data_IF_584673336912
#
_entry.id   IF_584673336912
#
_cell.length_a   1.000
_cell.length_b   1.000
_cell.length_c   1.000
_cell.angle_alpha   90.00
_cell.angle_beta   90.00
_cell.angle_gamma   90.00
#
_symmetry.space_group_name_H-M   'P 1'
#
loop_
_entity.id
_entity.type
_entity.pdbx_description
1 polymer ?
#
# COMPACT_ATOMS: atom_id res chain seq x y z
N UNK A 1 -3.22 -32.43 -15.72
CA UNK A 1 -4.08 -31.86 -14.91
C UNK A 1 -2.60 -31.40 -14.29
N UNK A 2 -2.17 -30.19 -14.41
CA UNK A 2 -1.37 -29.21 -14.17
C UNK A 2 -1.24 -29.11 -12.01
N UNK A 3 -0.16 -29.70 -11.62
CA UNK A 3 0.07 -29.49 -10.34
C UNK A 3 -0.56 -28.32 -9.92
N UNK A 4 -0.86 -27.79 -9.23
CA UNK A 4 -1.06 -26.94 -8.30
C UNK A 4 0.29 -26.67 -7.33
N UNK A 5 1.33 -25.82 -8.03
CA UNK A 5 2.33 -25.43 -7.30
C UNK A 5 2.07 -24.54 -5.93
N UNK A 6 1.89 -25.39 -4.70
CA UNK A 6 2.11 -24.91 -3.11
C UNK A 6 2.95 -23.61 -3.24
N UNK A 7 2.87 -22.23 -3.26
CA UNK A 7 3.24 -20.99 -2.65
C UNK A 7 3.93 -21.51 -1.40
N UNK A 8 5.42 -21.58 -1.04
CA UNK A 8 5.66 -21.64 0.10
C UNK A 8 6.24 -20.34 0.45
N UNK A 9 5.68 -19.70 1.69
CA UNK A 9 6.25 -18.43 1.81
C UNK A 9 7.70 -18.36 2.37
N UNK A 10 8.66 -17.54 2.06
CA UNK A 10 9.55 -17.56 2.80
C UNK A 10 10.12 -16.03 3.48
N UNK A 11 11.52 -16.35 4.62
CA UNK A 11 11.29 -14.95 5.30
C UNK A 11 11.54 -13.96 4.49
N UNK A 12 12.09 -12.59 4.94
CA UNK A 12 12.55 -11.45 4.63
C UNK A 12 14.37 -12.15 4.58
N UNK A 13 14.98 -11.65 4.02
CA UNK A 13 16.63 -11.78 4.08
C UNK A 13 17.25 -10.81 5.47
N UNK A 14 17.72 -11.03 5.79
CA UNK A 14 18.65 -10.32 7.23
C UNK A 14 19.14 -8.84 7.08
N UNK A 15 19.39 -8.84 5.70
CA UNK A 15 19.70 -7.19 5.50
C UNK A 15 18.52 -6.79 4.93
N UNK A 16 17.27 -7.23 5.32
CA UNK A 16 16.06 -6.00 4.89
C UNK A 16 15.23 -5.84 6.20
N UNK A 17 15.19 -4.47 6.51
CA UNK A 17 14.19 -4.37 6.97
C UNK A 17 13.06 -3.78 6.62
N UNK A 18 11.42 -4.38 7.04
CA UNK A 18 10.48 -3.97 7.01
C UNK A 18 10.32 -2.91 7.63
N UNK A 19 9.54 -2.08 6.77
CA UNK A 19 9.51 -0.74 7.30
C UNK A 19 7.68 -0.36 6.39
N UNK A 20 6.73 0.54 7.57
CA UNK A 20 5.29 0.75 7.61
C UNK A 20 5.05 2.29 6.50
N UNK A 21 6.37 2.62 6.29
CA UNK A 21 5.94 4.00 6.32
C UNK A 21 7.63 4.31 5.29
N UNK A 22 7.37 5.68 4.47
CA UNK A 22 8.28 5.86 3.63
C UNK A 22 9.54 7.11 4.59
N UNK A 23 11.14 6.28 4.77
CA UNK A 23 12.01 7.35 5.15
C UNK A 23 12.34 8.11 4.34
N UNK A 24 12.07 9.59 5.12
CA UNK A 24 12.39 10.88 4.34
C UNK A 24 13.18 11.25 5.03
N UNK A 25 14.74 11.50 4.26
CA UNK A 25 15.72 12.01 4.30
C UNK A 25 16.09 13.08 4.94
N UNK A 26 16.84 13.51 5.85
CA UNK A 26 17.12 15.00 6.11
C UNK A 26 17.59 16.09 5.16
N UNK A 27 16.60 17.37 5.16
CA UNK A 27 16.26 18.36 3.78
C UNK A 27 15.71 18.22 3.21
N UNK A 28 14.91 16.58 2.54
CA UNK A 28 13.48 16.91 2.02
C UNK A 28 12.37 17.37 2.75
N UNK A 29 11.42 18.25 2.50
CA UNK A 29 10.66 18.93 2.50
C UNK A 29 9.44 18.67 1.91
N UNK A 30 8.21 18.57 2.13
CA UNK A 30 7.30 18.21 1.37
C UNK A 30 5.94 19.35 1.55
N UNK A 31 5.73 20.29 0.60
CA UNK A 31 4.33 21.24 1.05
C UNK A 31 3.60 20.44 1.19
N UNK A 32 2.10 20.75 1.85
CA UNK A 32 1.32 20.59 2.31
C UNK A 32 0.19 20.32 1.10
N UNK A 33 -0.40 19.25 0.79
CA UNK A 33 -1.21 19.54 -0.19
C UNK A 33 -2.45 20.50 0.10
N UNK A 34 -2.93 20.71 1.03
CA UNK A 34 -3.87 21.39 1.51
C UNK A 34 -5.07 20.36 2.13
N UNK A 35 -5.81 21.33 3.16
CA UNK A 35 -7.34 20.37 2.80
C UNK A 35 -8.02 20.05 2.25
N UNK A 36 -8.15 18.68 2.20
CA UNK A 36 -9.38 18.17 1.32
C UNK A 36 -10.49 17.81 2.36
N UNK A 37 -11.73 17.82 1.40
CA UNK A 37 -13.02 17.62 2.09
C UNK A 37 -12.85 15.89 2.58
N UNK A 38 -13.47 15.91 3.78
CA UNK A 38 -13.94 14.60 4.08
C UNK A 38 -14.98 13.90 2.96
N UNK A 39 -14.08 12.39 3.09
CA UNK A 39 -15.23 11.94 1.62
C UNK A 39 -16.29 11.56 2.03
N UNK A 40 -17.10 12.11 3.05
CA UNK A 40 -18.91 12.03 3.35
C UNK A 40 -19.54 10.47 3.09
N UNK A 41 -18.56 9.57 2.70
CA UNK A 41 -18.61 8.37 2.58
C UNK A 41 -20.06 7.27 3.46
N UNK A 42 -21.01 6.86 2.98
CA UNK A 42 -22.14 6.15 4.24
C UNK A 42 -21.57 4.62 4.33
N UNK A 43 -21.09 3.88 3.10
CA UNK A 43 -20.69 3.13 3.22
C UNK A 43 -19.16 2.60 2.61
N UNK A 44 -18.36 1.54 2.43
CA UNK A 44 -17.53 1.24 2.06
C UNK A 44 -16.62 2.22 0.97
N UNK A 45 -15.50 2.54 1.19
CA UNK A 45 -14.99 3.58 0.83
C UNK A 45 -14.60 2.76 -0.94
N UNK A 46 -14.93 2.51 -1.79
CA UNK A 46 -14.71 1.66 -3.03
C UNK A 46 -14.03 2.96 -4.18
N UNK A 47 -13.38 2.40 -4.89
CA UNK A 47 -12.57 3.51 -5.43
C UNK A 47 -13.10 4.81 -6.62
N UNK A 48 -14.45 3.69 -7.01
CA UNK A 48 -15.64 4.63 -7.82
C UNK A 48 -16.70 5.39 -7.07
N UNK A 49 -16.50 5.29 -5.85
CA UNK A 49 -18.02 5.78 -4.78
C UNK A 49 -17.14 6.85 -3.69
N UNK A 50 -15.97 6.85 -3.71
CA UNK A 50 -15.41 7.51 -2.36
C UNK A 50 -14.40 8.26 -3.25
N UNK A 51 -15.07 9.93 -2.84
CA UNK A 51 -14.27 10.98 -3.26
C UNK A 51 -13.03 10.99 -2.92
N UNK A 52 -12.27 10.73 -2.08
CA UNK A 52 -11.21 10.48 -1.94
C UNK A 52 -10.59 10.02 -2.79
N UNK A 53 -10.78 8.58 -2.57
CA UNK A 53 -10.19 7.40 -3.74
C UNK A 53 -10.35 8.20 -5.56
N UNK A 54 -11.27 8.58 -5.76
CA UNK A 54 -11.76 9.43 -7.11
C UNK A 54 -10.38 10.94 -7.29
N UNK A 55 -9.92 11.66 -6.14
CA UNK A 55 -9.09 12.29 -6.12
C UNK A 55 -7.69 11.85 -5.89
N UNK A 56 -7.49 10.23 -5.78
CA UNK A 56 -6.27 9.80 -5.42
C UNK A 56 -5.77 10.36 -3.82
N UNK A 57 -6.30 10.33 -3.27
CA UNK A 57 -6.24 10.34 -1.60
C UNK A 57 -6.52 9.41 -1.14
N UNK A 58 -5.90 9.09 -0.27
CA UNK A 58 -6.20 8.14 0.98
C UNK A 58 -7.15 8.18 1.70
N UNK A 59 -8.02 7.40 2.37
CA UNK A 59 -8.98 8.05 3.69
C UNK A 59 -7.97 8.13 5.02
N UNK A 60 -7.73 9.00 5.49
CA UNK A 60 -7.03 8.85 6.76
C UNK A 60 -8.02 9.05 7.80
N UNK A 61 -7.95 9.25 9.29
CA UNK A 61 -8.84 9.07 10.20
C UNK A 61 -9.57 10.54 10.60
N UNK A 62 -8.91 11.91 9.71
CA UNK A 62 -8.99 12.94 10.03
C UNK A 62 -10.65 13.47 8.83
N UNK A 63 -10.78 12.71 7.92
CA UNK A 63 -10.99 13.08 6.17
C UNK A 63 -12.05 11.66 5.81
N UNK A 64 -11.99 10.32 6.87
CA UNK A 64 -12.94 9.49 6.83
C UNK A 64 -13.59 9.14 8.04
N UNK A 65 -15.29 9.38 7.53
CA UNK A 65 -16.15 8.80 8.65
C UNK A 65 -16.35 8.02 9.23
N UNK A 66 -15.40 6.96 8.49
CA UNK A 66 -14.76 5.18 9.22
C UNK A 66 -13.73 4.97 9.74
N UNK A 67 -13.17 6.09 9.89
CA UNK A 67 -11.94 6.24 11.04
C UNK A 67 -10.69 5.41 10.29
N UNK A 68 -10.47 5.70 9.02
CA UNK A 68 -9.59 4.94 8.14
C UNK A 68 -10.00 3.33 8.11
N UNK A 69 -10.76 2.64 8.63
CA UNK A 69 -11.38 1.42 8.38
C UNK A 69 -12.04 0.93 7.39
N UNK A 70 -11.76 1.76 5.92
CA UNK A 70 -12.80 1.77 4.29
C UNK A 70 -11.72 1.08 3.73
N UNK A 71 -11.83 0.57 2.42
CA UNK A 71 -11.21 0.19 1.19
C UNK A 71 -10.44 1.32 0.72
N UNK A 72 -10.27 2.18 0.91
CA UNK A 72 -9.85 3.10 0.64
C UNK A 72 -8.22 3.99 1.81
N UNK A 73 -8.34 3.09 2.83
CA UNK A 73 -7.10 3.64 4.03
C UNK A 73 -5.57 2.94 3.15
N UNK A 74 -5.12 3.24 2.99
CA UNK A 74 -3.73 2.88 3.37
C UNK A 74 -3.22 1.64 4.71
N UNK A 75 -3.16 0.24 3.89
CA UNK A 75 -2.78 -0.94 4.43
C UNK A 75 -2.17 -2.10 3.87
N UNK A 76 -1.06 -2.39 4.48
CA UNK A 76 -0.60 -3.50 4.37
C UNK A 76 -1.71 -4.80 4.61
N UNK A 77 -1.78 -5.66 3.57
CA UNK A 77 -2.95 -6.13 3.59
C UNK A 77 -2.41 -7.91 4.24
N UNK A 78 -3.33 -8.30 5.23
CA UNK A 78 -2.41 -9.42 6.52
C UNK A 78 -2.44 -10.42 6.15
N UNK A 79 -2.92 -10.68 4.75
CA UNK A 79 -2.19 -12.03 3.72
C UNK A 79 -1.29 -12.36 2.94
N UNK A 80 -0.08 -10.87 2.82
CA UNK A 80 0.88 -10.54 1.78
C UNK A 80 1.87 -11.77 2.49
N UNK A 81 2.89 -12.18 1.09
CA UNK A 81 3.75 -13.23 1.46
C UNK A 81 4.53 -13.33 0.61
N UNK A 82 5.60 -13.60 0.63
CA UNK A 82 7.04 -13.48 -0.35
C UNK A 82 7.30 -14.51 -0.45
N UNK A 83 7.22 -15.15 -1.40
CA UNK A 83 7.96 -16.98 -2.10
C UNK A 83 8.78 -16.36 -3.27
N UNK A 84 9.90 -17.64 -3.33
CA UNK A 84 10.36 -17.88 -4.67
C UNK A 84 9.89 -18.83 -5.55
N UNK A 85 9.84 -17.58 -6.78
CA UNK A 85 9.06 -18.46 -7.94
C UNK A 85 10.34 -19.16 -8.73
N UNK A 86 11.21 -19.11 -8.32
CA UNK A 86 12.53 -20.11 -8.70
C UNK A 86 12.94 -19.50 -10.63
N UNK A 87 12.10 -18.67 -10.94
CA UNK A 87 12.32 -18.12 -12.48
C UNK A 87 13.38 -16.70 -12.29
N UNK A 88 12.42 -16.14 -11.58
CA UNK A 88 12.66 -14.46 -11.70
C UNK A 88 12.90 -13.73 -10.31
N UNK A 89 13.32 -14.79 -9.13
CA UNK A 89 13.38 -14.20 -7.95
C UNK A 89 11.71 -14.39 -6.79
N UNK A 90 12.25 -13.59 -6.54
CA UNK A 90 11.14 -13.55 -5.39
C UNK A 90 10.06 -12.61 -5.75
N UNK A 91 8.88 -13.16 -5.40
CA UNK A 91 7.46 -12.82 -5.76
C UNK A 91 6.70 -12.61 -4.22
N UNK A 92 5.64 -11.94 -4.45
CA UNK A 92 4.32 -11.60 -3.76
C UNK A 92 3.47 -12.24 -3.99
N UNK A 93 2.89 -12.64 -2.77
CA UNK A 93 0.96 -12.95 -2.53
C UNK A 93 0.17 -13.17 -1.46
N UNK A 94 -0.50 -13.27 -1.58
CA UNK A 94 -1.73 -13.43 -0.44
C UNK A 94 -2.32 -14.98 -0.38
N UNK A 95 -2.64 -14.65 0.60
CA UNK A 95 -3.36 -16.26 1.30
C UNK A 95 -4.79 -16.11 1.33
N UNK A 96 -5.00 -14.70 1.37
CA UNK A 96 -6.66 -14.30 1.37
C UNK A 96 -7.06 -13.76 -0.01
N UNK A 97 -8.52 -13.97 0.23
CA UNK A 97 -8.90 -13.50 -1.41
C UNK A 97 -9.14 -12.27 -0.99
N UNK A 98 -8.54 -11.30 -2.24
CA UNK A 98 -8.73 -10.00 -2.71
C UNK A 98 -9.76 -9.46 -3.19
N UNK A 99 -10.65 -8.30 -2.92
CA UNK A 99 -11.35 -7.81 -3.72
C UNK A 99 -11.21 -7.10 -4.88
N UNK A 100 -11.70 -6.54 -5.89
CA UNK A 100 -11.46 -6.31 -6.86
C UNK A 100 -11.49 -4.42 -5.94
N UNK A 101 -10.38 -3.45 -6.39
CA UNK A 101 -10.11 -2.46 -5.94
C UNK A 101 -9.96 -2.17 -4.56
N UNK A 102 -9.30 -3.31 -3.86
CA UNK A 102 -8.81 -3.49 -2.41
C UNK A 102 -7.48 -2.57 -2.89
N UNK A 103 -6.33 -2.21 -1.79
CA UNK A 103 -5.53 -1.67 -1.26
C UNK A 103 -4.47 -2.78 -0.63
N UNK A 104 -3.74 -3.54 -1.53
CA UNK A 104 -2.75 -4.21 -0.99
C UNK A 104 -2.04 -4.05 -0.34
N UNK A 105 -0.83 -3.03 -0.52
CA UNK A 105 0.09 -2.70 0.07
C UNK A 105 0.47 -1.14 -0.26
N UNK A 106 1.16 -0.34 0.48
CA UNK A 106 2.31 0.95 -0.29
C UNK A 106 3.44 0.82 -0.66
N UNK A 107 4.40 0.70 -1.81
CA UNK A 107 5.22 0.76 -1.70
C UNK A 107 6.67 1.43 -1.20
N UNK A 108 6.65 1.00 0.44
CA UNK A 108 7.24 1.96 0.95
C UNK A 108 9.35 1.90 0.82
N UNK A 109 10.15 2.89 0.86
CA UNK A 109 11.33 3.24 0.65
C UNK A 109 11.85 3.93 1.03
N UNK A 110 13.06 4.40 1.04
CA UNK A 110 14.11 5.80 1.23
C UNK A 110 13.59 6.60 -0.15
N UNK A 111 13.28 7.58 0.36
CA UNK A 111 12.66 8.98 -0.34
C UNK A 111 14.40 9.65 -0.61
N UNK A 112 14.45 10.32 -1.68
CA UNK A 112 15.08 10.42 -2.24
C UNK A 112 15.33 11.62 -3.32
N UNK A 113 16.55 12.52 -3.73
CA UNK A 113 15.96 13.49 -4.86
C UNK A 113 16.81 13.07 -5.97
N UNK A 114 15.84 13.18 -6.80
CA UNK A 114 16.60 12.88 -8.45
C UNK A 114 18.12 13.44 -8.86
N UNK A 115 19.15 12.99 -8.95
CA UNK A 115 20.24 13.68 -9.02
C UNK A 115 20.69 14.05 -10.68
N UNK A 116 19.78 14.06 -11.28
CA UNK A 116 19.75 14.87 -12.53
C UNK A 116 19.24 16.16 -12.88
N UNK A 117 19.47 16.56 -11.38
CA UNK A 117 19.31 18.02 -11.46
C UNK A 117 20.40 19.23 -10.98
N UNK A 118 21.75 18.54 -10.80
CA UNK A 118 22.63 18.99 -10.63
C UNK A 118 23.24 19.78 -11.16
#
# INVERSE_FOLDING_TARGET
MAATRVMEPVPFRDYVTEISENIVQEGLYFVDAGDVDPCLCVGDCFAHCCRNADTAFYCTPEICRLDALCSNAPRTHPGLRIYNTRRLGLGAYTTQKLCAGEIVAEYCGKMQEYEAMR
#
